data_IF_937437556729
#
_entry.id   IF_937437556729
#
_cell.length_a   1.000
_cell.length_b   1.000
_cell.length_c   1.000
_cell.angle_alpha   90.00
_cell.angle_beta   90.00
_cell.angle_gamma   90.00
#
_symmetry.space_group_name_H-M   'P 1'
#
loop_
_entity.id
_entity.type
_entity.pdbx_description
1 polymer ?
#
# COMPACT_ATOMS: atom_id res chain seq x y z
N UNK A 1 8.43 -5.62 46.65
CA UNK A 1 9.12 -5.57 45.56
C UNK A 1 8.43 -4.96 44.26
N UNK A 2 8.01 -3.87 43.89
CA UNK A 2 7.57 -3.39 43.11
C UNK A 2 8.45 -3.59 41.53
N UNK A 3 7.27 -4.63 41.03
CA UNK A 3 8.01 -4.64 39.49
C UNK A 3 7.46 -3.39 38.74
N UNK A 4 8.34 -2.22 38.45
CA UNK A 4 8.74 -1.24 37.82
C UNK A 4 8.19 -2.25 35.98
N UNK A 5 6.96 -1.80 36.00
CA UNK A 5 6.71 -1.76 34.61
C UNK A 5 6.78 -0.64 33.85
N UNK A 6 8.31 -0.96 33.15
CA UNK A 6 8.31 0.25 32.30
C UNK A 6 7.33 0.32 31.26
N UNK A 7 6.61 1.42 31.12
CA UNK A 7 5.64 1.43 30.21
C UNK A 7 6.36 1.93 29.16
N UNK A 8 7.13 0.86 28.49
CA UNK A 8 7.71 1.18 26.68
C UNK A 8 6.76 1.42 25.99
N UNK A 9 6.42 2.57 25.56
CA UNK A 9 5.86 3.03 24.16
C UNK A 9 5.81 2.05 23.20
N UNK A 10 5.56 0.90 23.58
CA UNK A 10 5.15 0.15 22.56
C UNK A 10 4.36 0.41 21.08
N UNK A 11 4.76 0.97 19.85
CA UNK A 11 4.10 1.24 19.14
C UNK A 11 3.24 0.05 18.83
N UNK A 12 1.54 -0.09 19.02
CA UNK A 12 0.60 -0.61 18.87
C UNK A 12 0.50 -1.18 17.86
N UNK A 13 1.62 -0.79 16.58
CA UNK A 13 1.45 -1.74 15.03
C UNK A 13 2.16 -2.60 14.51
N UNK A 14 1.54 -3.24 14.10
CA UNK A 14 1.92 -4.66 13.43
C UNK A 14 1.95 -4.80 12.16
N UNK A 15 3.13 -4.68 11.01
CA UNK A 15 3.02 -4.59 9.83
C UNK A 15 2.90 -6.23 9.13
N UNK A 16 1.65 -6.51 8.48
CA UNK A 16 2.16 -7.62 7.68
C UNK A 16 2.01 -7.56 6.18
N UNK A 17 2.24 -8.73 5.56
CA UNK A 17 2.36 -8.56 3.93
C UNK A 17 0.90 -8.70 3.52
N UNK A 18 0.06 -9.20 4.25
CA UNK A 18 -1.18 -8.67 3.53
C UNK A 18 -2.06 -10.43 3.64
N UNK A 19 -1.01 -11.52 4.29
CA UNK A 19 -1.81 -12.30 4.73
C UNK A 19 -3.17 -12.50 5.44
N UNK A 20 -4.00 -12.63 5.10
CA UNK A 20 -5.39 -12.97 5.20
C UNK A 20 -5.51 -13.79 6.87
N UNK A 21 -5.04 -15.06 6.66
CA UNK A 21 -5.05 -15.16 7.73
C UNK A 21 -4.55 -15.00 9.36
N UNK A 22 -3.76 -14.49 8.77
CA UNK A 22 -2.43 -13.50 9.70
C UNK A 22 -3.34 -12.08 10.31
N UNK A 23 -4.12 -11.59 9.01
CA UNK A 23 -4.89 -10.17 9.68
C UNK A 23 -6.13 -10.51 10.66
N UNK A 24 -6.93 -11.60 10.18
CA UNK A 24 -7.74 -12.26 10.68
C UNK A 24 -7.66 -12.80 12.02
N UNK A 25 -6.08 -13.43 12.29
CA UNK A 25 -6.09 -13.89 13.77
C UNK A 25 -5.68 -12.43 14.34
N UNK A 26 -4.69 -11.50 14.51
CA UNK A 26 -4.56 -10.20 15.07
C UNK A 26 -5.32 -9.81 16.22
N UNK A 27 -6.63 -9.65 15.53
CA UNK A 27 -7.21 -9.25 16.99
C UNK A 27 -8.16 -9.88 17.81
N UNK A 28 -7.71 -11.40 17.50
CA UNK A 28 -8.01 -12.14 18.70
C UNK A 28 -6.80 -12.35 19.57
N UNK A 29 -5.47 -11.59 18.97
CA UNK A 29 -4.64 -12.20 20.26
C UNK A 29 -4.07 -10.93 20.61
N UNK A 30 -4.52 -9.65 19.96
CA UNK A 30 -3.74 -8.55 20.11
C UNK A 30 -4.62 -7.41 20.04
N UNK A 31 -5.71 -7.12 20.42
CA UNK A 31 -7.26 -6.63 20.25
C UNK A 31 -6.80 -5.10 20.16
N UNK A 32 -5.74 -4.79 20.84
CA UNK A 32 -5.83 -3.30 21.02
C UNK A 32 -4.42 -3.02 20.09
N UNK A 33 -4.17 -3.33 18.65
CA UNK A 33 -3.34 -3.25 17.92
C UNK A 33 -3.66 -3.18 16.46
N UNK A 34 -3.22 -2.04 15.92
CA UNK A 34 -3.33 -1.59 14.88
C UNK A 34 -2.52 -2.24 13.89
N UNK A 35 -3.42 -3.11 12.76
CA UNK A 35 -2.50 -3.99 11.56
C UNK A 35 -2.43 -2.97 10.55
N UNK A 36 -1.48 -3.16 9.92
CA UNK A 36 -0.57 -1.90 9.01
C UNK A 36 -0.30 -2.92 7.85
N UNK A 37 -0.30 -2.88 6.28
CA UNK A 37 0.31 -3.65 5.38
C UNK A 37 1.15 -2.88 4.95
N UNK A 38 2.31 -4.00 4.53
CA UNK A 38 3.47 -3.21 4.03
C UNK A 38 3.96 -3.41 2.91
N UNK A 39 4.40 -1.76 2.49
CA UNK A 39 4.11 -0.77 1.20
C UNK A 39 4.78 -1.40 0.29
N UNK A 40 6.18 -2.32 0.91
CA UNK A 40 7.35 -2.74 0.05
C UNK A 40 6.61 -4.03 -0.92
N UNK A 41 5.70 -4.84 -0.04
CA UNK A 41 5.13 -6.14 -0.39
C UNK A 41 3.86 -5.76 -1.87
N UNK A 42 2.89 -4.48 -1.25
CA UNK A 42 1.86 -4.19 -1.98
C UNK A 42 2.89 -4.21 -3.30
N UNK A 43 3.74 -2.62 -3.85
CA UNK A 43 4.54 -2.06 -4.72
C UNK A 43 4.81 -3.64 -5.43
N UNK A 44 5.70 -4.51 -4.66
CA UNK A 44 6.02 -5.51 -5.71
C UNK A 44 5.29 -6.50 -6.25
N UNK A 45 3.82 -6.21 -5.53
CA UNK A 45 3.07 -7.13 -5.87
C UNK A 45 2.19 -6.05 -7.32
N UNK A 46 2.03 -4.70 -6.99
CA UNK A 46 1.25 -4.55 -8.11
C UNK A 46 2.59 -4.25 -9.24
N UNK A 47 3.55 -3.90 -9.25
CA UNK A 47 4.94 -4.39 -10.27
C UNK A 47 5.05 -5.31 -10.95
N UNK A 48 4.18 -6.58 -10.28
CA UNK A 48 3.93 -7.79 -11.22
C UNK A 48 2.98 -8.02 -11.72
N UNK A 49 1.99 -7.01 -11.31
CA UNK A 49 1.02 -6.97 -11.91
C UNK A 49 0.88 -6.53 -13.41
N UNK A 50 1.56 -5.18 -12.93
CA UNK A 50 1.80 -4.60 -14.33
C UNK A 50 2.61 -4.78 -15.47
N UNK A 51 3.74 -6.03 -14.99
CA UNK A 51 4.67 -6.46 -16.26
C UNK A 51 3.59 -7.44 -16.69
N UNK A 52 2.09 -7.79 -16.09
CA UNK A 52 1.38 -8.98 -16.57
C UNK A 52 0.39 -7.92 -17.64
N UNK A 53 -0.24 -6.64 -16.95
CA UNK A 53 -1.17 -6.38 -17.87
C UNK A 53 -1.29 -4.70 -18.70
N UNK A 54 -0.19 -4.21 -18.12
CA UNK A 54 0.42 -3.04 -18.63
C UNK A 54 0.87 -3.44 -20.33
N UNK A 55 0.65 -3.42 -21.19
CA UNK A 55 1.03 -3.61 -22.67
C UNK A 55 0.82 -2.82 -23.00
N UNK A 56 2.28 -2.37 -24.23
CA UNK A 56 1.92 -1.37 -25.20
C UNK A 56 1.11 -1.57 -26.47
N UNK A 57 0.57 -0.75 -27.01
CA UNK A 57 -0.14 -0.88 -28.14
C UNK A 57 0.85 -0.73 -29.32
N UNK A 58 0.09 -1.11 -30.58
CA UNK A 58 0.73 -1.22 -31.91
C UNK A 58 1.65 0.19 -32.05
N UNK A 59 2.36 -0.05 -32.75
CA UNK A 59 3.61 1.33 -33.12
C UNK A 59 4.21 1.84 -32.11
N UNK A 60 3.70 1.55 -30.62
CA UNK A 60 4.77 2.27 -29.69
C UNK A 60 5.39 2.42 -29.71
N UNK A 61 6.54 3.42 -29.21
CA UNK A 61 8.31 3.50 -29.66
C UNK A 61 8.88 3.84 -27.87
N UNK A 62 7.66 3.85 -27.18
CA UNK A 62 8.47 3.97 -26.12
C UNK A 62 8.43 2.36 -24.93
N UNK A 63 9.38 2.38 -24.31
CA UNK A 63 9.53 1.37 -23.83
C UNK A 63 8.58 0.34 -23.22
N UNK A 64 8.42 -0.80 -23.24
CA UNK A 64 7.57 -1.17 -22.48
C UNK A 64 7.90 -1.54 -20.68
N UNK A 65 9.18 -1.12 -20.12
CA UNK A 65 9.20 -0.93 -19.08
C UNK A 65 9.27 0.25 -18.51
N UNK A 66 9.44 1.78 -19.38
CA UNK A 66 9.10 2.93 -18.62
C UNK A 66 7.74 3.13 -18.76
N UNK A 67 7.07 2.73 -19.48
CA UNK A 67 5.38 2.70 -18.94
C UNK A 67 4.88 2.33 -17.81
N UNK A 68 5.37 0.84 -17.85
CA UNK A 68 5.34 0.04 -16.76
C UNK A 68 5.86 1.05 -15.32
N UNK A 69 6.83 1.62 -14.94
CA UNK A 69 7.00 2.07 -14.29
C UNK A 69 6.53 3.67 -13.74
N UNK A 70 5.70 4.30 -15.06
CA UNK A 70 5.05 5.57 -15.10
C UNK A 70 3.96 4.88 -14.22
N UNK A 71 3.18 3.73 -14.61
CA UNK A 71 2.08 3.62 -14.18
C UNK A 71 2.16 2.94 -12.55
N UNK A 72 3.48 2.41 -12.43
CA UNK A 72 3.62 2.15 -10.63
C UNK A 72 3.88 3.05 -10.20
N UNK A 73 4.90 4.33 -10.46
CA UNK A 73 4.88 5.55 -10.10
C UNK A 73 3.27 6.56 -9.94
N UNK A 74 2.12 6.25 -11.11
CA UNK A 74 1.06 7.02 -10.44
C UNK A 74 0.38 6.25 -9.45
N UNK A 75 0.62 4.86 -8.92
CA UNK A 75 -0.04 4.34 -7.75
C UNK A 75 1.33 4.38 -6.22
N UNK A 76 2.43 4.91 -6.91
CA UNK A 76 3.03 5.29 -5.45
C UNK A 76 2.48 6.82 -4.76
N UNK A 77 2.49 7.49 -5.93
CA UNK A 77 1.55 9.14 -5.56
C UNK A 77 0.67 8.98 -4.88
N UNK A 78 -0.22 7.18 -5.01
CA UNK A 78 -1.89 7.14 -4.20
C UNK A 78 -0.90 6.79 -2.92
N UNK A 79 -0.36 5.94 -2.82
CA UNK A 79 0.41 5.50 -1.10
C UNK A 79 0.84 7.18 -0.71
N UNK A 80 1.32 7.17 -1.12
CA UNK A 80 2.39 9.04 -0.37
C UNK A 80 1.44 9.98 -0.37
N UNK A 81 0.28 9.80 -0.31
CA UNK A 81 -0.47 10.97 -0.45
C UNK A 81 -0.84 11.33 1.36
N UNK A 82 -0.65 12.46 1.91
CA UNK A 82 -0.48 12.76 2.96
C UNK A 82 -1.74 13.63 3.35
N UNK A 83 -2.54 13.76 3.13
CA UNK A 83 -3.83 14.00 3.36
C UNK A 83 -5.28 13.22 2.25
N UNK A 84 -6.13 13.22 2.74
CA UNK A 84 -7.20 12.44 2.37
C UNK A 84 -7.97 13.17 0.72
N UNK A 85 -7.63 14.64 1.02
CA UNK A 85 -7.86 15.25 -0.47
C UNK A 85 -6.93 15.29 -1.46
N UNK A 86 -5.58 15.12 -0.68
CA UNK A 86 -4.90 14.88 -2.03
C UNK A 86 -4.79 13.30 -2.32
N UNK A 87 -5.13 12.05 -1.39
CA UNK A 87 -5.53 11.09 -1.88
C UNK A 87 -6.73 10.60 -2.70
N UNK A 88 -7.77 11.77 -2.77
CA UNK A 88 -8.48 12.25 -3.74
C UNK A 88 -8.44 12.23 -4.92
N UNK A 89 -7.69 13.12 -4.84
CA UNK A 89 -6.79 13.60 -6.20
C UNK A 89 -5.81 12.61 -6.84
N UNK A 90 -5.15 12.04 -6.66
CA UNK A 90 -3.96 11.30 -6.73
C UNK A 90 -4.85 9.97 -7.23
N UNK A 91 -5.89 9.46 -6.58
CA UNK A 91 -6.76 8.54 -7.17
C UNK A 91 -7.47 8.72 -8.29
N UNK A 92 -7.96 9.80 -8.81
CA UNK A 92 -8.67 10.64 -9.96
C UNK A 92 -7.53 10.68 -10.76
N UNK A 93 -6.12 11.32 -10.30
CA UNK A 93 -5.28 10.87 -11.43
C UNK A 93 -5.13 9.30 -11.86
N UNK A 94 -4.44 8.45 -11.22
CA UNK A 94 -4.53 7.16 -11.34
C UNK A 94 -5.63 6.46 -11.88
N UNK A 95 -7.02 6.64 -11.64
CA UNK A 95 -8.17 6.04 -12.60
C UNK A 95 -8.17 6.60 -13.90
N UNK A 96 -7.36 7.55 -14.50
CA UNK A 96 -7.30 8.08 -15.90
C UNK A 96 -6.66 7.07 -16.59
N UNK A 97 -6.00 6.45 -15.94
CA UNK A 97 -4.94 4.74 -16.62
C UNK A 97 -6.25 4.00 -16.80
N UNK A 98 -7.47 3.85 -16.47
CA UNK A 98 -8.72 2.91 -16.85
C UNK A 98 -8.79 2.81 -17.83
N UNK A 99 -8.54 4.24 -18.93
CA UNK A 99 -8.78 4.51 -20.12
C UNK A 99 -7.89 3.19 -21.47
N UNK A 100 -6.46 3.16 -20.97
CA UNK A 100 -5.97 2.44 -21.81
C UNK A 100 -5.39 1.22 -20.71
N UNK A 101 -5.36 0.48 -19.21
CA UNK A 101 -5.21 -0.02 -18.73
C UNK A 101 -6.30 -0.61 -17.68
N UNK A 102 -7.67 -1.03 -18.22
CA UNK A 102 -8.79 -0.92 -17.63
C UNK A 102 -8.81 -2.53 -16.38
N UNK A 103 -8.15 -3.69 -16.98
CA UNK A 103 -7.78 -4.72 -16.12
C UNK A 103 -6.94 -4.12 -14.53
N UNK A 104 -5.94 -3.07 -14.78
CA UNK A 104 -4.49 -3.02 -13.96
C UNK A 104 -5.35 -2.32 -13.35
N UNK A 105 -6.20 -1.21 -13.36
CA UNK A 105 -6.91 0.02 -12.55
C UNK A 105 -7.56 -0.72 -11.50
N UNK A 106 -8.59 -1.78 -12.04
CA UNK A 106 -10.02 -2.85 -11.58
C UNK A 106 -8.76 -3.82 -10.18
N UNK A 107 -7.68 -4.52 -10.75
CA UNK A 107 -7.00 -5.31 -9.66
C UNK A 107 -6.22 -4.44 -8.84
N UNK A 108 -5.95 -2.82 -8.88
CA UNK A 108 -5.25 -2.27 -7.94
C UNK A 108 -6.43 -1.23 -6.65
N UNK A 109 -7.55 -0.99 -7.44
CA UNK A 109 -9.00 -0.83 -6.97
C UNK A 109 -9.45 -2.35 -5.68
N UNK A 110 -9.76 -2.88 -6.50
CA UNK A 110 -10.42 -4.35 -5.69
C UNK A 110 -9.38 -4.62 -4.42
N UNK A 111 -7.82 -4.87 -4.67
CA UNK A 111 -7.15 -5.21 -4.25
C UNK A 111 -6.63 -4.99 -2.93
N UNK A 112 -6.52 -3.63 -3.13
CA UNK A 112 -5.78 -2.47 -2.65
C UNK A 112 -6.40 -1.26 -1.76
N UNK A 113 -6.94 -0.44 -3.02
CA UNK A 113 -8.02 0.62 -2.49
C UNK A 113 -9.17 0.22 -1.93
N UNK A 114 -10.21 -0.67 -2.23
CA UNK A 114 -11.07 -1.14 -1.63
C UNK A 114 -10.83 -1.89 -0.24
N UNK A 115 -10.51 -2.29 0.15
CA UNK A 115 -10.23 -3.05 1.14
C UNK A 115 -8.72 -2.81 2.14
N UNK A 116 -7.74 -1.81 1.79
CA UNK A 116 -6.82 -1.62 2.76
C UNK A 116 -6.35 -0.07 2.13
N UNK A 117 -6.71 0.69 1.86
CA UNK A 117 -6.37 1.89 1.81
C UNK A 117 -5.91 2.74 3.15
N UNK A 118 -6.90 2.86 4.07
CA UNK A 118 -6.49 3.06 5.56
C UNK A 118 -5.34 2.15 6.33
N UNK A 119 -4.49 1.35 5.78
CA UNK A 119 -3.82 0.76 5.95
C UNK A 119 -2.44 0.94 5.40
N UNK A 120 -2.46 1.14 4.06
CA UNK A 120 -1.45 1.43 3.15
C UNK A 120 -1.17 2.83 2.78
N UNK A 121 -1.93 3.79 2.73
CA UNK A 121 -1.60 5.21 2.49
C UNK A 121 -1.32 6.33 3.70
N UNK A 122 -0.34 7.17 3.09
CA UNK A 122 0.17 7.84 4.32
C UNK A 122 -0.63 8.65 5.53
N UNK A 123 -1.80 9.06 4.66
CA UNK A 123 -3.00 10.39 5.06
C UNK A 123 -3.80 9.36 6.12
N UNK A 124 -3.84 8.02 6.48
CA UNK A 124 -4.36 7.33 7.17
C UNK A 124 -3.53 6.73 8.03
N UNK A 125 -2.02 5.97 7.49
CA UNK A 125 -1.20 5.49 8.51
C UNK A 125 -0.24 6.90 9.62
N UNK A 126 -0.19 7.46 8.65
CA UNK A 126 0.47 9.01 9.45
C UNK A 126 -0.15 9.14 10.80
N UNK A 127 -1.48 9.11 11.55
CA UNK A 127 -2.15 9.50 12.49
C UNK A 127 -1.41 8.17 13.39
N UNK A 128 -0.95 7.02 13.09
CA UNK A 128 -0.18 6.12 14.49
C UNK A 128 1.14 6.58 13.93
N UNK A 129 1.65 6.82 15.67
CA UNK A 129 3.07 6.99 15.79
C UNK A 129 4.03 5.70 15.24
N UNK A 130 4.16 5.83 13.98
CA UNK A 130 5.16 4.83 13.00
C UNK A 130 6.33 5.49 13.40
N UNK A 131 7.47 4.91 13.80
CA UNK A 131 8.75 6.13 14.22
C UNK A 131 9.50 5.79 12.88
N UNK A 132 8.79 5.89 11.85
CA UNK A 132 9.37 5.96 9.88
C UNK A 132 9.57 4.41 9.32
N UNK A 133 9.25 3.75 10.69
CA UNK A 133 9.38 1.94 9.71
C UNK A 133 7.93 1.54 8.89
N UNK A 134 8.37 2.15 7.65
CA UNK A 134 7.50 1.67 6.46
C UNK A 134 7.91 0.04 5.87
N UNK A 135 8.65 -0.44 6.95
CA UNK A 135 9.49 -1.87 5.74
C UNK A 135 9.55 -3.09 7.03
N UNK A 136 9.26 -4.30 6.68
CA UNK A 136 9.48 -5.56 7.55
C UNK A 136 11.18 -5.85 7.36
N UNK A 137 11.72 -5.55 6.42
CA UNK A 137 12.99 -5.40 6.07
C UNK A 137 14.10 -4.95 7.30
N UNK A 138 14.89 -5.82 7.79
CA UNK A 138 15.94 -6.16 8.71
C UNK A 138 16.92 -6.00 7.50
N UNK A 139 17.84 -4.85 7.41
CA UNK A 139 19.37 -5.31 6.92
C UNK A 139 20.09 -6.71 7.13
#
# INVERSE_FOLDING_TARGET
CCLLRREANLSRVILTDRDLALMNAIPAVFPDTVTLVCRFHVAKNVRSKAAELVKLGDGEKVKASEMRETVCLAFTDVLDSSTEDEYAENVLKFRKLRERWPKFVRYVEETILDTNKERVVSAWMDKYMHMGNHTTNRV
#
